data_IF_975313933156
#
_entry.id   IF_975313933156
#
_cell.length_a   1.000
_cell.length_b   1.000
_cell.length_c   1.000
_cell.angle_alpha   90.00
_cell.angle_beta   90.00
_cell.angle_gamma   90.00
#
_symmetry.space_group_name_H-M   'P 1'
#
loop_
_entity.id
_entity.type
_entity.pdbx_description
1 polymer ?
#
# COMPACT_ATOMS: atom_id res chain seq x y z
N UNK A 1 11.36 14.64 11.39
CA UNK A 1 11.87 13.81 9.86
C UNK A 1 10.49 13.52 9.12
N UNK A 2 10.86 13.70 8.23
CA UNK A 2 9.96 13.77 6.46
C UNK A 2 10.65 12.50 6.25
N UNK A 3 9.80 11.63 6.14
CA UNK A 3 10.28 10.13 5.12
C UNK A 3 9.24 10.42 3.99
N UNK A 4 10.07 9.88 2.96
CA UNK A 4 9.31 9.88 1.47
C UNK A 4 9.49 8.44 0.91
N UNK A 5 8.32 8.53 0.31
CA UNK A 5 7.93 7.13 -0.76
C UNK A 5 8.26 7.40 -1.71
N UNK A 6 8.77 6.51 -2.56
CA UNK A 6 9.14 6.13 -4.05
C UNK A 6 8.13 4.97 -4.06
N UNK A 7 7.64 4.82 -5.20
CA UNK A 7 7.26 4.06 -6.01
C UNK A 7 6.87 4.25 -7.50
N UNK A 8 6.79 3.06 -8.05
CA UNK A 8 6.18 3.35 -9.76
C UNK A 8 5.09 2.45 -9.50
N UNK A 9 4.46 2.73 -10.36
CA UNK A 9 2.44 2.84 -10.62
C UNK A 9 2.33 2.98 -12.20
N UNK A 10 2.10 1.90 -12.56
CA UNK A 10 1.74 1.66 -14.46
C UNK A 10 3.27 2.11 -14.95
N UNK A 11 4.37 1.47 -14.23
CA UNK A 11 5.70 2.23 -15.21
C UNK A 11 6.06 3.66 -15.38
N UNK A 12 5.37 4.16 -13.74
CA UNK A 12 5.70 5.94 -14.23
C UNK A 12 5.74 5.80 -12.35
N UNK A 13 7.52 6.48 -12.45
CA UNK A 13 7.89 6.44 -10.69
C UNK A 13 7.36 7.85 -10.24
N UNK A 14 6.81 7.49 -8.87
CA UNK A 14 5.97 8.68 -8.41
C UNK A 14 6.83 8.50 -7.01
N UNK A 15 6.66 9.92 -6.47
CA UNK A 15 7.68 10.30 -5.13
C UNK A 15 6.27 10.91 -4.32
N UNK A 16 6.07 10.28 -3.12
CA UNK A 16 5.23 11.47 -2.21
C UNK A 16 5.97 11.52 -0.71
N UNK A 17 5.23 12.45 -0.17
CA UNK A 17 5.74 12.42 1.56
C UNK A 17 5.12 11.69 2.13
N UNK A 18 5.40 10.45 2.96
CA UNK A 18 4.95 9.84 4.16
C UNK A 18 4.57 11.02 5.36
N UNK A 19 3.37 11.37 5.92
CA UNK A 19 3.17 11.94 6.68
C UNK A 19 2.45 10.55 7.66
N UNK A 20 3.33 10.12 8.42
CA UNK A 20 2.71 9.25 10.05
C UNK A 20 1.95 9.75 10.73
N UNK A 21 1.40 11.02 10.71
CA UNK A 21 0.03 11.50 11.51
C UNK A 21 -0.85 11.23 10.77
N UNK A 22 -0.59 10.88 9.72
CA UNK A 22 -1.70 10.82 8.56
C UNK A 22 -2.08 9.26 8.21
N UNK A 23 -1.33 8.62 7.88
CA UNK A 23 -1.29 7.64 7.21
C UNK A 23 -0.39 6.28 8.45
N UNK A 24 -0.87 5.63 8.22
CA UNK A 24 -0.55 4.07 8.88
C UNK A 24 0.69 3.65 8.56
N UNK A 25 0.56 3.32 7.40
CA UNK A 25 1.51 2.40 6.35
C UNK A 25 1.68 3.17 5.08
N UNK A 26 3.22 2.93 4.25
CA UNK A 26 2.86 3.38 3.20
C UNK A 26 2.19 3.08 1.81
N UNK A 27 1.67 2.17 1.91
CA UNK A 27 0.48 2.15 1.24
C UNK A 27 -1.08 2.47 1.10
N UNK A 28 -0.84 3.18 2.26
CA UNK A 28 -2.39 4.10 2.77
C UNK A 28 -2.12 5.38 2.13
N UNK A 29 -0.70 6.14 2.07
CA UNK A 29 -0.26 7.28 2.11
C UNK A 29 -0.03 6.93 0.10
N UNK A 30 0.44 6.02 -0.33
CA UNK A 30 0.68 6.04 -1.83
C UNK A 30 -0.82 5.79 -2.68
N UNK A 31 -1.50 5.18 -1.81
CA UNK A 31 -3.37 4.98 -2.46
C UNK A 31 -4.12 6.49 -2.48
N UNK A 32 -3.76 6.99 -1.24
CA UNK A 32 -4.44 8.16 -1.21
C UNK A 32 -3.65 9.51 -1.69
N UNK A 33 -2.72 9.14 -2.29
CA UNK A 33 -2.01 9.99 -3.50
C UNK A 33 -2.42 10.00 -4.79
N UNK A 34 -2.70 8.52 -5.00
CA UNK A 34 -2.94 8.44 -6.51
C UNK A 34 -4.86 8.29 -6.64
N UNK A 35 -5.20 8.63 -5.27
CA UNK A 35 -6.58 8.65 -5.27
C UNK A 35 -7.34 7.38 -5.14
N UNK A 36 -6.43 6.04 -4.93
CA UNK A 36 -7.14 4.72 -5.08
C UNK A 36 -8.01 4.76 -3.89
N UNK A 37 -9.38 3.84 -3.86
CA UNK A 37 -9.99 3.63 -2.81
C UNK A 37 -9.73 2.66 -1.94
N UNK A 38 -8.90 2.55 -1.20
CA UNK A 38 -8.43 1.55 -0.46
C UNK A 38 -10.02 1.00 0.79
N UNK A 39 -10.82 1.47 0.23
CA UNK A 39 -11.63 0.49 1.06
C UNK A 39 -12.17 -0.62 1.04
N UNK A 40 -12.49 -0.66 0.07
CA UNK A 40 -12.83 -2.25 -0.68
C UNK A 40 -11.52 -3.39 -0.07
N UNK A 41 -10.29 -2.59 -0.56
CA UNK A 41 -8.89 -3.37 -0.34
C UNK A 41 -8.72 -3.66 0.93
N UNK A 42 -9.18 -3.02 2.33
CA UNK A 42 -9.24 -3.17 3.58
C UNK A 42 -10.40 -4.23 4.00
N UNK A 43 -11.79 -4.01 3.31
CA UNK A 43 -12.68 -4.89 3.89
C UNK A 43 -12.14 -6.51 3.42
N UNK A 44 -11.97 -6.35 1.99
CA UNK A 44 -11.40 -7.80 1.58
C UNK A 44 -9.74 -8.27 2.42
N UNK A 45 -9.16 -7.47 2.75
CA UNK A 45 -8.40 -8.07 3.77
C UNK A 45 -8.56 -8.42 5.13
N UNK A 46 -9.33 -7.85 5.69
CA UNK A 46 -10.13 -8.15 6.62
C UNK A 46 -10.99 -9.60 6.91
N UNK A 47 -11.61 -9.47 6.00
CA UNK A 47 -12.27 -10.91 5.22
C UNK A 47 -11.58 -11.91 5.08
N UNK A 48 -10.06 -12.03 4.69
CA UNK A 48 -9.53 -12.77 4.66
C UNK A 48 -8.89 -13.16 5.92
N UNK A 49 -8.48 -12.51 6.80
CA UNK A 49 -7.93 -12.01 7.65
C UNK A 49 -8.87 -12.98 8.81
N UNK A 50 -10.30 -13.02 8.87
CA UNK A 50 -11.23 -13.33 9.38
C UNK A 50 -11.65 -14.73 9.13
N UNK A 51 -11.24 -14.81 7.62
CA UNK A 51 -11.55 -16.29 7.37
C UNK A 51 -10.38 -17.19 7.05
N UNK A 52 -9.53 -17.04 6.80
CA UNK A 52 -7.62 -17.56 6.80
C UNK A 52 -7.51 -17.40 8.53
N UNK A 53 -7.20 -18.81 8.57
CA UNK A 53 -6.39 -18.57 10.21
C UNK A 53 -4.79 -18.72 10.34
N UNK A 54 -4.11 -17.55 9.32
CA UNK A 54 -2.56 -17.13 9.83
C UNK A 54 -2.64 -15.77 8.81
N UNK A 55 -1.93 -15.28 8.65
CA UNK A 55 -1.30 -14.06 8.35
C UNK A 55 -0.60 -13.79 6.65
N UNK A 56 -0.64 -15.18 6.11
CA UNK A 56 -0.02 -15.61 5.15
C UNK A 56 -1.04 -15.31 4.05
N UNK A 57 -2.30 -15.89 3.70
CA UNK A 57 -3.14 -15.34 2.91
C UNK A 57 -3.31 -13.80 3.20
N UNK A 58 -3.52 -13.18 3.97
CA UNK A 58 -3.84 -11.62 4.34
C UNK A 58 -2.31 -11.01 3.74
N UNK A 59 -1.02 -11.53 3.83
CA UNK A 59 -0.10 -11.25 2.83
C UNK A 59 0.09 -11.16 1.61
N UNK A 60 -0.27 -12.63 1.08
CA UNK A 60 -0.57 -12.90 -0.42
C UNK A 60 -1.93 -11.83 -0.74
N UNK A 61 -2.51 -12.09 -0.36
CA UNK A 61 -3.89 -11.03 -1.02
C UNK A 61 -2.94 -9.33 -1.07
N UNK A 62 -2.81 -9.07 0.12
CA UNK A 62 -1.73 -7.67 -0.42
C UNK A 62 -0.83 -7.74 -1.73
N UNK A 63 -0.25 -8.32 -1.65
CA UNK A 63 1.05 -8.73 -2.81
C UNK A 63 0.13 -8.61 -4.08
N UNK A 64 -0.29 -9.35 -4.46
CA UNK A 64 -1.39 -9.66 -5.59
C UNK A 64 -1.97 -8.86 -5.91
N UNK A 65 -2.83 -7.87 -4.84
CA UNK A 65 -3.98 -6.44 -5.10
C UNK A 65 -2.77 -5.57 -5.49
N UNK A 66 -1.74 -5.08 -4.77
CA UNK A 66 -0.78 -3.93 -4.97
C UNK A 66 -0.40 -4.44 -6.60
N UNK A 67 0.39 -5.77 -6.91
CA UNK A 67 0.47 -6.18 -8.08
C UNK A 67 -0.34 -5.78 -9.25
N UNK A 68 -1.49 -6.14 -9.03
CA UNK A 68 -3.01 -5.83 -9.69
C UNK A 68 -2.96 -4.44 -10.15
N UNK A 69 -3.05 -3.74 -9.38
CA UNK A 69 -3.12 -2.02 -9.13
C UNK A 69 -2.17 -1.53 -10.29
N UNK A 70 -1.00 -2.32 -10.09
CA UNK A 70 0.17 -2.24 -11.09
C UNK A 70 1.46 -0.93 -10.41
N UNK A 71 1.20 -1.45 -8.47
CA UNK A 71 2.66 -0.79 -7.97
C UNK A 71 3.74 -1.69 -8.15
N UNK A 72 4.85 -1.04 -7.97
CA UNK A 72 5.89 -2.12 -8.36
C UNK A 72 6.98 -1.47 -7.14
N UNK A 73 8.11 -1.79 -6.88
CA UNK A 73 9.09 -0.62 -6.40
C UNK A 73 8.34 0.17 -4.90
N UNK A 74 8.10 -0.68 -4.30
CA UNK A 74 7.28 0.72 -3.29
C UNK A 74 8.50 0.52 -1.75
N UNK A 75 9.20 1.64 -2.04
CA UNK A 75 10.38 1.71 -0.98
C UNK A 75 10.35 3.50 -0.34
N UNK A 76 10.66 3.30 1.35
CA UNK A 76 11.12 4.36 1.67
C UNK A 76 12.40 5.30 1.32
N UNK A 77 12.55 6.55 1.26
CA UNK A 77 13.47 7.54 1.00
C UNK A 77 13.50 8.30 2.75
N UNK A 78 14.73 7.92 2.98
CA UNK A 78 15.17 8.22 4.53
C UNK A 78 16.40 9.88 4.02
N UNK A 79 16.20 11.10 4.15
CA UNK A 79 16.80 11.78 4.12
C UNK A 79 17.50 11.94 5.52
#
# INVERSE_FOLDING_TARGET
>A
MARRITYKFKNQPREINFAKDKYRDMYQAIAAAEGIDLTNYLKMEQQIAMTSKGSAAVRNFRDEEFARMGFSDVYFIKE
#
